data_IF_881688614766
#
_entry.id   IF_881688614766
#
_cell.length_a   1.000
_cell.length_b   1.000
_cell.length_c   1.000
_cell.angle_alpha   90.00
_cell.angle_beta   90.00
_cell.angle_gamma   90.00
#
_symmetry.space_group_name_H-M   'P 1'
#
loop_
_entity.id
_entity.type
_entity.pdbx_description
1 polymer ?
#
# COMPACT_ATOMS: atom_id res chain seq x y z
N UNK A 1 -17.66 -15.99 -15.27
CA UNK A 1 -18.63 -15.00 -14.84
C UNK A 1 -18.91 -13.76 -15.25
N UNK A 2 -19.63 -13.77 -16.35
CA UNK A 2 -19.82 -12.11 -17.10
C UNK A 2 -19.83 -11.21 -15.76
N UNK A 3 -19.38 -9.95 -15.39
CA UNK A 3 -19.82 -9.22 -14.45
C UNK A 3 -20.73 -8.42 -15.14
N UNK A 4 -21.96 -8.50 -14.60
CA UNK A 4 -23.10 -7.55 -14.98
C UNK A 4 -23.16 -6.17 -14.64
N UNK A 5 -22.81 -5.63 -16.13
CA UNK A 5 -23.16 -3.74 -16.12
C UNK A 5 -23.67 -3.18 -15.26
N UNK A 6 -23.30 -2.70 -14.16
CA UNK A 6 -23.38 -2.00 -13.40
C UNK A 6 -22.76 -1.39 -12.04
N UNK A 7 -22.23 -2.50 -11.78
CA UNK A 7 -20.83 -2.04 -10.53
C UNK A 7 -19.67 -2.15 -10.87
N UNK A 8 -18.78 -0.93 -10.90
CA UNK A 8 -17.73 -0.57 -11.29
C UNK A 8 -16.77 -0.19 -9.74
N UNK A 9 -16.51 -1.59 -9.28
CA UNK A 9 -15.60 -1.45 -7.78
C UNK A 9 -14.92 -0.36 -8.14
N UNK A 10 -14.95 0.98 -7.25
CA UNK A 10 -13.94 2.34 -6.97
C UNK A 10 -12.62 2.12 -6.43
N UNK A 11 -12.82 1.54 -5.66
CA UNK A 11 -11.57 0.93 -4.41
C UNK A 11 -10.38 0.05 -4.19
N UNK A 12 -9.95 -0.34 -3.66
CA UNK A 12 -8.97 -1.77 -3.74
C UNK A 12 -8.40 -1.08 -2.65
N UNK A 13 -8.37 -1.92 -1.66
CA UNK A 13 -7.16 -1.78 -0.08
C UNK A 13 -6.44 -3.29 -0.13
N UNK A 14 -5.43 -2.78 -0.32
CA UNK A 14 -4.18 -3.80 -0.11
C UNK A 14 -3.86 -3.95 1.31
N UNK A 15 -4.05 -4.98 2.08
CA UNK A 15 -3.80 -4.82 3.27
C UNK A 15 -2.53 -5.62 4.06
N UNK A 16 -1.96 -5.03 4.82
CA UNK A 16 -0.67 -5.94 5.90
C UNK A 16 -1.58 -6.80 6.80
N UNK A 17 -0.61 -7.42 7.70
CA UNK A 17 -1.60 -8.33 8.75
C UNK A 17 -2.40 -7.14 9.44
N UNK A 18 -3.49 -7.62 10.40
CA UNK A 18 -4.08 -6.73 10.81
C UNK A 18 -5.63 -5.93 10.73
N UNK A 19 -5.21 -5.02 9.38
CA UNK A 19 -6.32 -4.38 8.59
C UNK A 19 -6.95 -5.15 7.54
N UNK A 20 -6.81 -6.33 7.08
CA UNK A 20 -8.14 -6.93 6.41
C UNK A 20 -9.23 -8.05 7.29
N UNK A 21 -9.56 -7.29 8.41
CA UNK A 21 -10.65 -7.66 9.55
C UNK A 21 -12.02 -7.29 8.15
N UNK A 22 -12.73 -8.25 8.33
CA UNK A 22 -14.09 -8.52 7.79
C UNK A 22 -15.03 -7.47 8.60
N UNK A 23 -14.54 -6.72 9.76
CA UNK A 23 -15.54 -6.10 10.49
C UNK A 23 -15.66 -5.11 10.22
N UNK A 24 -15.05 -4.69 9.09
CA UNK A 24 -15.63 -2.98 8.35
C UNK A 24 -16.55 -3.50 7.09
N UNK A 25 -16.42 -4.80 6.64
CA UNK A 25 -16.83 -4.97 5.86
C UNK A 25 -18.74 -5.47 5.70
N UNK A 26 -19.62 -4.96 4.79
CA UNK A 26 -20.72 -5.71 4.45
C UNK A 26 -21.00 -6.23 3.21
N UNK A 27 -22.16 -7.27 3.34
CA UNK A 27 -22.23 -7.95 1.98
C UNK A 27 -21.25 -8.73 1.22
N UNK A 28 -20.34 -9.02 2.02
CA UNK A 28 -18.86 -10.08 1.90
C UNK A 28 -19.34 -11.27 0.66
N UNK A 29 -18.17 -11.21 -0.51
CA UNK A 29 -18.37 -12.40 -1.04
C UNK A 29 -16.79 -12.50 -1.64
N UNK A 30 -16.45 -13.30 -1.91
CA UNK A 30 -15.21 -13.90 -2.79
C UNK A 30 -15.14 -14.32 -3.65
N UNK A 31 -13.95 -13.73 -4.77
CA UNK A 31 -14.28 -13.58 -6.15
C UNK A 31 -12.40 -14.34 -6.15
N UNK A 32 -12.19 -15.11 -7.12
CA UNK A 32 -11.08 -15.76 -7.75
C UNK A 32 -10.83 -15.15 -8.85
N UNK A 33 -9.69 -14.41 -9.08
CA UNK A 33 -9.31 -14.14 -10.06
C UNK A 33 -8.19 -14.12 -10.63
N UNK A 34 -8.97 -14.94 -12.24
CA UNK A 34 -7.45 -15.09 -12.80
C UNK A 34 -6.15 -13.60 -13.87
N UNK A 35 -4.76 -14.11 -13.91
CA UNK A 35 -4.21 -12.61 -14.39
C UNK A 35 -3.14 -13.64 -14.98
N UNK A 36 -2.76 -12.66 -15.74
CA UNK A 36 -2.00 -13.16 -17.02
C UNK A 36 -0.42 -13.06 -16.34
N UNK A 37 -0.42 -12.70 -14.85
CA UNK A 37 0.71 -13.13 -14.05
C UNK A 37 0.96 -13.98 -12.83
N UNK A 38 -0.06 -15.11 -12.91
CA UNK A 38 -0.39 -16.13 -12.16
C UNK A 38 -1.32 -15.55 -11.10
N UNK A 39 -1.56 -16.43 -10.02
CA UNK A 39 -2.52 -16.02 -8.97
C UNK A 39 -2.09 -15.02 -8.17
N UNK A 40 -3.00 -14.12 -7.53
CA UNK A 40 -3.00 -13.40 -6.02
C UNK A 40 -2.40 -13.99 -4.83
N UNK A 41 -1.98 -13.19 -4.15
CA UNK A 41 -1.66 -13.60 -2.75
C UNK A 41 -2.97 -13.99 -1.99
N UNK A 42 -3.83 -14.23 -2.82
CA UNK A 42 -5.41 -14.25 -1.98
C UNK A 42 -6.58 -14.25 -3.08
N UNK A 43 -7.36 -15.04 -2.60
CA UNK A 43 -9.24 -14.79 -3.05
C UNK A 43 -9.27 -13.28 -2.76
N UNK A 44 -9.76 -12.55 -3.91
CA UNK A 44 -9.92 -11.29 -3.47
C UNK A 44 -11.10 -11.38 -2.57
N UNK A 45 -11.34 -10.73 -1.77
CA UNK A 45 -13.02 -10.30 -0.71
C UNK A 45 -13.51 -9.17 -1.64
N UNK A 46 -14.69 -8.97 -1.59
CA UNK A 46 -15.72 -8.16 -2.35
C UNK A 46 -16.93 -7.67 -1.31
N UNK A 47 -16.82 -6.68 -1.06
CA UNK A 47 -17.61 -6.23 -0.09
C UNK A 47 -18.01 -4.56 0.01
N UNK A 48 -19.11 -4.29 1.20
CA UNK A 48 -18.90 -2.80 1.16
C UNK A 48 -18.34 -1.74 2.37
N UNK A 49 -17.66 -0.56 2.11
CA UNK A 49 -17.71 0.38 3.82
C UNK A 49 -18.62 1.45 3.46
N UNK A 50 -19.82 1.19 4.19
CA UNK A 50 -20.97 2.31 4.47
C UNK A 50 -21.50 2.17 3.15
N UNK A 51 -21.81 1.26 2.49
CA UNK A 51 -22.41 1.16 0.72
C UNK A 51 -21.81 1.51 -0.13
N UNK A 52 -20.32 1.81 0.07
CA UNK A 52 -19.25 2.02 -1.66
C UNK A 52 -18.62 0.51 -1.05
N UNK A 53 -18.98 0.17 -2.54
CA UNK A 53 -18.04 -1.21 -3.05
C UNK A 53 -16.84 -1.02 -3.36
N UNK A 54 -15.81 -2.36 -2.07
CA UNK A 54 -14.80 -2.05 -2.12
C UNK A 54 -14.00 -4.00 -2.51
N UNK A 55 -12.84 -3.77 -2.69
CA UNK A 55 -12.08 -4.93 -3.39
C UNK A 55 -11.44 -5.06 -2.27
N UNK A 56 -10.36 -5.98 -1.56
CA UNK A 56 -9.51 -6.10 -0.67
C UNK A 56 -8.48 -7.46 -1.09
N UNK A 57 -7.55 -7.46 -0.78
CA UNK A 57 -6.62 -8.61 -0.55
C UNK A 57 -5.35 -8.61 0.54
N UNK A 58 -4.92 -9.56 1.30
CA UNK A 58 -3.97 -9.63 2.09
C UNK A 58 -2.87 -9.32 0.89
N UNK A 59 -2.09 -8.66 0.93
CA UNK A 59 -0.69 -8.66 0.76
C UNK A 59 0.32 -9.95 0.87
N UNK A 60 0.12 -9.89 2.02
CA UNK A 60 1.26 -11.47 2.41
C UNK A 60 0.09 -12.44 2.27
N UNK A 61 -0.91 -12.84 1.81
CA UNK A 61 -1.64 -14.26 1.72
C UNK A 61 -2.41 -13.90 3.16
N UNK A 62 -3.39 -15.34 3.24
CA UNK A 62 -4.36 -15.76 4.67
C UNK A 62 -3.08 -15.73 5.38
N UNK A 63 -3.11 -15.42 6.79
CA UNK A 63 -1.55 -15.76 7.94
C UNK A 63 -0.25 -15.38 7.40
N UNK A 64 -0.22 -14.23 6.73
CA UNK A 64 0.98 -13.73 6.60
C UNK A 64 2.11 -14.67 5.90
N UNK A 65 1.35 -15.78 5.18
CA UNK A 65 1.97 -16.65 4.70
C UNK A 65 3.15 -16.66 3.66
N UNK A 66 3.21 -15.22 3.23
CA UNK A 66 4.13 -15.22 1.83
C UNK A 66 5.09 -14.13 2.55
N UNK A 67 5.89 -14.22 2.25
CA UNK A 67 7.43 -13.28 2.65
C UNK A 67 7.38 -12.20 1.16
N UNK A 68 8.05 -11.38 1.61
CA UNK A 68 7.83 -9.57 0.71
C UNK A 68 8.51 -10.06 -1.04
N UNK A 69 9.80 -10.56 -0.64
CA UNK A 69 10.22 -11.32 -1.69
C UNK A 69 9.57 -11.99 -3.08
N UNK A 70 8.28 -12.81 -2.50
CA UNK A 70 7.49 -14.05 -2.88
C UNK A 70 6.44 -13.28 -3.29
N UNK A 71 5.65 -12.34 -2.83
CA UNK A 71 4.53 -11.45 -3.32
C UNK A 71 4.55 -11.34 -4.51
N UNK A 72 3.36 -12.32 -5.18
CA UNK A 72 2.98 -11.77 -6.34
C UNK A 72 2.19 -10.66 -7.01
N UNK A 73 3.22 -9.60 -6.81
CA UNK A 73 2.88 -7.94 -6.71
C UNK A 73 1.83 -7.50 -8.26
N UNK A 74 2.48 -8.20 -9.15
CA UNK A 74 1.70 -7.66 -10.77
C UNK A 74 -0.03 -8.56 -10.41
N UNK A 75 0.62 -9.87 -10.25
CA UNK A 75 -0.96 -10.12 -10.22
C UNK A 75 -2.00 -9.53 -9.11
N UNK A 76 -1.50 -9.19 -7.91
CA UNK A 76 -2.13 -8.48 -7.00
C UNK A 76 -3.18 -6.92 -7.63
N UNK A 77 -2.41 -6.26 -7.94
CA UNK A 77 -2.46 -4.63 -8.64
C UNK A 77 -3.33 -5.19 -10.26
N UNK A 78 -3.03 -6.40 -11.22
CA UNK A 78 -3.59 -6.92 -11.76
C UNK A 78 -5.15 -7.17 -11.62
N UNK A 79 -5.32 -7.93 -10.40
CA UNK A 79 -6.78 -8.57 -9.87
C UNK A 79 -7.56 -7.08 -9.63
N UNK A 80 -7.04 -6.41 -8.74
CA UNK A 80 -7.67 -4.99 -8.74
C UNK A 80 -8.43 -4.41 -10.44
N UNK A 81 -7.44 -4.01 -11.08
CA UNK A 81 -7.57 -3.52 -12.81
C UNK A 81 -8.65 -4.37 -13.31
N UNK A 82 -9.03 -5.56 -12.99
CA UNK A 82 -10.13 -6.42 -13.88
C UNK A 82 -11.02 -6.05 -13.06
N UNK A 83 -11.03 -6.03 -11.32
CA UNK A 83 -12.83 -5.93 -10.93
C UNK A 83 -13.00 -4.21 -11.24
N UNK A 84 -12.21 -3.63 -11.48
CA UNK A 84 -12.59 -2.04 -12.19
C UNK A 84 -12.20 -1.00 -10.84
N UNK A 85 -11.07 -1.65 -9.87
CA UNK A 85 -10.60 -0.78 -9.13
C UNK A 85 -9.87 0.38 -9.64
N UNK A 86 -10.12 1.48 -9.40
CA UNK A 86 -9.34 3.05 -9.66
C UNK A 86 -8.75 3.33 -8.80
N UNK A 87 -8.99 3.18 -7.61
CA UNK A 87 -8.54 3.32 -6.13
C UNK A 87 -7.95 2.48 -5.07
N UNK A 88 -6.60 2.77 -4.72
CA UNK A 88 -6.04 1.49 -3.97
C UNK A 88 -5.52 2.34 -2.59
N UNK A 89 -5.72 1.60 -1.51
CA UNK A 89 -5.33 2.16 -0.27
C UNK A 89 -4.81 0.94 0.06
N UNK A 90 -3.12 1.37 0.40
CA UNK A 90 -2.41 0.56 0.57
C UNK A 90 -1.49 0.18 1.93
N UNK A 91 -1.99 -0.56 3.23
CA UNK A 91 -1.86 -0.36 4.25
C UNK A 91 -0.86 -1.26 4.69
N UNK A 92 1.02 -0.50 5.22
CA UNK A 92 1.89 -1.15 5.51
C UNK A 92 2.58 -0.68 6.71
N UNK A 93 3.10 -1.80 7.38
CA UNK A 93 3.86 -1.19 8.77
C UNK A 93 5.20 -0.88 8.15
N UNK A 94 5.69 0.02 9.24
CA UNK A 94 6.91 0.66 8.65
C UNK A 94 8.24 1.12 9.71
N UNK A 95 9.06 0.57 10.02
CA UNK A 95 10.54 1.51 10.67
C UNK A 95 10.26 2.62 10.24
N UNK A 96 10.39 3.63 11.52
CA UNK A 96 10.49 5.15 11.40
C UNK A 96 12.34 5.36 11.29
N UNK A 97 12.73 6.39 9.85
CA UNK A 97 13.93 6.94 10.39
C UNK A 97 14.62 8.22 10.68
N UNK A 98 13.55 8.44 11.39
CA UNK A 98 13.27 10.09 11.85
C UNK A 98 12.80 9.62 13.43
N UNK A 99 13.36 10.73 14.26
CA UNK A 99 12.69 10.77 15.80
C UNK A 99 11.18 11.47 15.87
N UNK A 100 11.03 12.51 15.01
CA UNK A 100 9.93 13.07 15.31
C UNK A 100 8.49 12.41 14.34
N UNK A 101 9.26 10.89 14.12
CA UNK A 101 8.12 10.00 13.43
C UNK A 101 7.98 8.72 14.33
N UNK A 102 7.16 8.92 15.20
CA UNK A 102 7.05 7.59 16.38
C UNK A 102 6.26 6.81 16.11
N UNK A 103 6.17 5.56 17.18
CA UNK A 103 5.74 4.06 16.85
C UNK A 103 4.10 4.74 17.00
N UNK A 104 2.90 4.04 16.19
CA UNK A 104 2.05 4.80 16.42
C UNK A 104 1.35 5.50 15.38
N UNK A 105 2.19 6.65 14.88
CA UNK A 105 2.32 7.68 13.78
C UNK A 105 1.36 6.73 12.64
N UNK A 106 1.42 7.84 12.07
CA UNK A 106 0.23 7.36 10.34
C UNK A 106 1.64 8.31 9.62
N UNK A 107 1.80 7.92 8.61
CA UNK A 107 2.82 8.96 7.41
C UNK A 107 2.04 8.08 6.57
N UNK A 108 1.64 9.41 5.33
CA UNK A 108 1.21 9.17 4.01
C UNK A 108 2.05 9.44 2.72
N UNK A 109 3.01 8.92 2.58
CA UNK A 109 4.09 9.04 1.94
C UNK A 109 3.62 9.39 0.43
N UNK A 110 4.72 10.71 -0.20
CA UNK A 110 4.96 11.19 -1.25
C UNK A 110 5.79 10.69 -2.18
N UNK A 111 6.62 9.97 -1.70
CA UNK A 111 8.47 9.43 -2.38
C UNK A 111 8.57 8.37 -2.11
N UNK A 112 9.37 7.21 -2.93
CA UNK A 112 10.18 7.02 -2.65
C UNK A 112 11.31 6.43 -3.02
N UNK A 113 12.27 5.65 -2.24
CA UNK A 113 13.30 4.84 -2.96
C UNK A 113 13.52 3.40 -3.15
N UNK A 114 13.32 2.84 -4.09
CA UNK A 114 13.67 1.56 -4.33
C UNK A 114 15.24 0.69 -3.58
N UNK A 115 15.33 -0.26 -3.07
CA UNK A 115 16.38 -0.99 -2.76
C UNK A 115 15.42 -2.36 -3.17
N UNK A 116 14.73 -2.59 -3.48
CA UNK A 116 14.63 -4.18 -4.02
C UNK A 116 15.43 -4.38 -5.63
N UNK A 117 15.67 -5.91 -5.78
CA UNK A 117 16.57 -6.37 -6.11
C UNK A 117 15.57 -7.73 -6.77
N UNK A 118 15.01 -8.24 -6.56
CA UNK A 118 14.26 -9.89 -6.89
C UNK A 118 13.00 -9.31 -7.81
N UNK A 119 12.32 -8.24 -7.29
CA UNK A 119 11.07 -8.46 -7.74
C UNK A 119 10.75 -7.67 -9.43
N UNK A 120 9.51 -8.15 -10.04
CA UNK A 120 8.76 -7.63 -11.08
C UNK A 120 8.15 -6.56 -10.93
N UNK A 121 9.25 -5.35 -11.46
CA UNK A 121 8.40 -4.08 -11.43
C UNK A 121 7.35 -3.45 -12.34
N UNK A 122 7.10 -4.13 -13.28
CA UNK A 122 6.69 -4.14 -14.64
C UNK A 122 5.34 -5.03 -15.28
N UNK A 123 4.46 -4.40 -16.14
CA UNK A 123 3.73 -5.47 -16.54
C UNK A 123 4.07 -5.47 -17.67
N UNK A 124 5.30 -4.83 -18.31
CA UNK A 124 5.73 -4.98 -19.70
C UNK A 124 6.61 -5.60 -19.88
N UNK A 125 6.32 -7.12 -19.83
CA UNK A 125 7.94 -7.56 -20.22
C UNK A 125 8.17 -8.50 -21.71
N UNK A 126 7.31 -7.70 -22.75
CA UNK A 126 7.05 -8.13 -24.10
C UNK A 126 8.02 -7.72 -24.97
N UNK A 127 6.89 -7.61 -26.44
CA UNK A 127 7.52 -6.04 -27.06
C UNK A 127 7.41 -4.85 -26.73
N UNK A 128 6.39 -4.71 -26.10
CA UNK A 128 6.15 -3.43 -25.52
C UNK A 128 6.79 -2.69 -24.26
N UNK A 129 7.43 -1.59 -24.47
CA UNK A 129 8.54 -0.98 -23.41
C UNK A 129 7.44 0.10 -22.32
N UNK A 130 7.30 0.13 -21.59
CA UNK A 130 6.93 1.06 -21.14
C UNK A 130 7.84 2.04 -20.14
N UNK A 131 7.87 3.21 -20.06
CA UNK A 131 8.39 4.05 -19.54
C UNK A 131 7.34 5.07 -18.59
N UNK A 132 7.12 4.86 -17.53
CA UNK A 132 6.10 5.04 -16.79
C UNK A 132 6.64 5.99 -16.02
N UNK A 133 6.33 7.83 -16.00
CA UNK A 133 6.94 8.56 -15.12
C UNK A 133 6.70 8.36 -13.69
N UNK A 134 7.44 8.67 -12.94
CA UNK A 134 7.15 8.46 -11.32
C UNK A 134 8.06 9.56 -10.58
N UNK A 135 7.67 10.89 -11.54
CA UNK A 135 8.10 12.15 -10.51
C UNK A 135 7.35 12.45 -9.05
N UNK A 136 6.14 11.92 -9.64
CA UNK A 136 4.59 11.96 -8.28
C UNK A 136 4.06 10.47 -8.22
N UNK A 137 5.05 9.78 -7.62
CA UNK A 137 4.22 8.59 -7.79
C UNK A 137 3.04 7.72 -7.13
N UNK A 138 3.06 8.58 -5.95
CA UNK A 138 1.53 8.44 -5.06
C UNK A 138 0.56 9.49 -5.24
N UNK A 139 -1.01 9.13 -5.27
CA UNK A 139 -1.91 10.28 -5.65
C UNK A 139 -2.09 11.01 -4.43
N UNK A 140 -1.34 12.59 -5.35
CA UNK A 140 -1.80 13.73 -4.06
C UNK A 140 -3.33 13.96 -3.82
N UNK A 141 -4.46 13.32 -4.47
CA UNK A 141 -5.72 14.21 -4.27
C UNK A 141 -6.03 12.71 -3.21
N UNK A 142 -5.30 11.34 -2.85
CA UNK A 142 -6.14 10.45 -1.67
C UNK A 142 -4.82 11.22 -0.90
N UNK A 143 -3.91 11.14 -1.16
CA UNK A 143 -3.46 11.84 -0.03
C UNK A 143 -4.07 12.65 0.72
N UNK A 144 -3.81 13.79 0.07
CA UNK A 144 -4.51 15.06 0.92
C UNK A 144 -6.23 14.60 1.52
N UNK A 145 -6.79 13.86 1.13
CA UNK A 145 -7.97 13.27 1.85
C UNK A 145 -7.63 12.33 3.05
N UNK A 146 -6.35 11.88 3.46
CA UNK A 146 -6.03 11.27 4.51
C UNK A 146 -5.63 11.91 5.22
N UNK A 147 -4.89 12.66 4.79
CA UNK A 147 -4.95 14.09 6.03
C UNK A 147 -5.87 15.13 6.40
N UNK A 148 -6.62 15.56 5.78
CA UNK A 148 -7.93 16.04 5.93
C UNK A 148 -8.71 15.05 7.08
N UNK A 149 -9.00 13.93 6.54
CA UNK A 149 -9.40 12.85 7.68
C UNK A 149 -9.26 12.46 8.81
N UNK A 150 -7.45 12.18 8.74
CA UNK A 150 -7.28 12.55 9.92
C UNK A 150 -7.12 13.80 10.82
N UNK A 151 -6.84 14.59 10.29
CA UNK A 151 -6.74 15.99 10.70
C UNK A 151 -8.65 15.89 11.87
N UNK A 152 -9.53 15.73 11.40
CA UNK A 152 -11.08 15.52 11.75
C UNK A 152 -11.31 14.59 12.40
N UNK A 153 -10.63 13.60 12.33
CA UNK A 153 -10.47 12.10 13.64
C UNK A 153 -9.18 12.49 14.76
N UNK A 154 -8.88 13.78 15.00
CA UNK A 154 -7.74 14.02 15.92
C UNK A 154 -6.45 12.58 16.06
N UNK A 155 -6.07 12.36 14.23
CA UNK A 155 -4.84 11.64 14.64
C UNK A 155 -3.40 12.03 14.07
N UNK A 156 -2.64 11.62 15.19
CA UNK A 156 -1.33 11.61 14.62
C UNK A 156 -0.88 11.47 13.36
N UNK A 157 -0.29 12.79 12.26
CA UNK A 157 0.40 12.06 11.31
C UNK A 157 1.15 12.77 10.37
N UNK A 158 2.02 12.23 9.72
CA UNK A 158 2.85 13.02 9.08
C UNK A 158 2.25 12.98 7.36
N UNK A 159 1.89 14.05 6.89
CA UNK A 159 1.29 14.21 5.37
C UNK A 159 2.22 13.96 4.37
N UNK A 160 4.12 13.73 4.24
CA UNK A 160 4.60 13.63 3.57
C UNK A 160 5.70 12.88 3.90
N UNK A 161 6.83 12.15 3.57
CA UNK A 161 7.77 11.69 3.40
C UNK A 161 7.92 10.32 2.36
N UNK A 162 9.80 10.21 2.45
CA UNK A 162 10.24 9.03 1.89
C UNK A 162 9.99 8.07 2.13
N UNK A 163 9.19 6.58 1.45
CA UNK A 163 9.81 5.64 2.02
C UNK A 163 10.66 4.78 1.54
N UNK A 164 12.31 4.45 1.71
CA UNK A 164 12.87 3.68 1.45
C UNK A 164 12.09 2.05 1.26
N UNK A 165 11.72 0.99 0.08
CA UNK A 165 11.31 -0.53 0.40
C UNK A 165 12.89 -1.04 -0.05
N UNK A 166 13.06 -1.90 0.85
CA UNK A 166 13.99 -2.93 0.75
C UNK A 166 13.82 -4.30 0.70
N UNK A 167 14.66 -5.08 0.41
CA UNK A 167 13.80 -6.79 -0.25
C UNK A 167 13.23 -7.17 0.87
N UNK A 168 13.75 -7.04 2.04
CA UNK A 168 13.53 -8.38 2.98
C UNK A 168 13.94 -9.98 2.30
N UNK A 169 13.39 -10.84 3.37
CA UNK A 169 12.96 -10.67 4.54
C UNK A 169 13.27 -10.60 5.72
N UNK A 170 14.84 -10.43 5.81
CA UNK A 170 15.86 -9.46 7.07
C UNK A 170 15.61 -8.43 7.27
N UNK A 171 15.82 -7.72 8.31
CA UNK A 171 15.70 -6.70 9.18
C UNK A 171 17.03 -5.93 8.34
N UNK A 172 17.06 -4.22 8.50
CA UNK A 172 18.45 -3.39 8.30
C UNK A 172 19.38 -4.35 9.18
N UNK A 173 20.84 -3.80 8.72
CA UNK A 173 21.80 -3.62 9.68
C UNK A 173 21.70 -2.03 10.13
N UNK A 174 22.35 -2.27 11.22
CA UNK A 174 22.42 -0.14 11.83
C UNK A 174 23.03 0.73 11.17
N UNK A 175 24.12 0.13 10.00
CA UNK A 175 25.01 0.56 8.75
C UNK A 175 23.72 0.88 7.52
N UNK A 176 23.06 -0.33 7.68
CA UNK A 176 22.34 0.27 6.21
C UNK A 176 21.15 1.40 6.73
N UNK A 177 20.79 1.30 7.81
CA UNK A 177 19.44 2.05 8.90
C UNK A 177 20.32 3.52 8.46
N UNK A 178 21.40 3.90 9.01
CA UNK A 178 22.50 5.33 8.99
C UNK A 178 22.14 5.66 7.59
N UNK A 179 22.43 4.43 7.04
CA UNK A 179 22.47 5.45 5.45
C UNK A 179 21.56 5.58 4.32
N UNK A 180 20.42 4.98 4.97
CA UNK A 180 19.08 5.14 4.35
C UNK A 180 18.86 6.26 5.06
N UNK A 181 19.24 6.77 6.20
CA UNK A 181 19.02 8.30 6.68
C UNK A 181 19.76 9.54 5.75
N UNK A 182 20.86 9.11 6.16
CA UNK A 182 21.48 10.34 5.56
C UNK A 182 20.81 10.40 3.75
N UNK A 183 20.28 9.45 3.09
CA UNK A 183 20.33 9.13 1.63
C UNK A 183 18.82 10.32 1.57
N UNK A 184 17.99 10.86 3.04
CA UNK A 184 16.77 11.21 2.95
C UNK A 184 15.40 10.05 3.55
N UNK A 185 15.51 9.19 3.48
CA UNK A 185 14.10 8.69 3.81
C UNK A 185 13.83 8.69 5.17
N UNK A 186 12.67 8.62 5.35
CA UNK A 186 11.86 8.93 6.55
C UNK A 186 11.14 7.64 7.13
N UNK A 187 11.02 6.65 6.33
CA UNK A 187 10.46 5.29 6.74
C UNK A 187 11.03 4.39 5.88
N UNK A 188 10.72 3.17 6.62
CA UNK A 188 11.10 2.07 5.70
C UNK A 188 10.07 0.56 5.78
N UNK A 189 10.37 -0.13 4.71
CA UNK A 189 9.14 -1.18 4.32
C UNK A 189 9.96 -2.07 3.65
N UNK A 190 9.10 -3.13 3.30
CA UNK A 190 9.79 -4.47 2.28
C UNK A 190 7.97 -4.24 1.19
N UNK A 191 7.10 -3.44 1.81
CA UNK A 191 5.86 -3.69 0.36
C UNK A 191 5.87 -2.16 -0.37
N UNK A 192 5.69 -1.61 -0.38
CA UNK A 192 5.61 -0.15 -1.29
C UNK A 192 6.48 -0.35 -2.91
N UNK A 193 7.34 -1.15 -2.95
CA UNK A 193 7.90 -0.95 -4.59
C UNK A 193 7.83 -2.60 -4.38
N UNK A 194 7.22 -2.94 -5.72
CA UNK A 194 6.94 -2.15 -6.83
C UNK A 194 5.02 -2.32 -6.54
N UNK A 195 4.79 -2.22 -5.66
CA UNK A 195 2.99 -1.96 -5.88
C UNK A 195 2.95 -0.82 -6.06
N UNK A 196 3.21 0.02 -5.72
CA UNK A 196 3.55 1.72 -6.15
C UNK A 196 3.52 2.27 -7.86
N UNK A 197 4.58 1.45 -8.32
CA UNK A 197 4.83 1.76 -9.89
C UNK A 197 3.81 0.67 -10.78
N UNK A 198 3.40 -0.46 -10.42
CA UNK A 198 2.71 -1.19 -10.69
C UNK A 198 0.88 -1.01 -10.80
N UNK A 199 0.86 0.12 -9.81
CA UNK A 199 -0.44 0.59 -9.54
C UNK A 199 -0.84 1.90 -11.04
N UNK A 200 0.40 2.78 -10.88
CA UNK A 200 0.43 3.78 -11.56
C UNK A 200 0.82 3.19 -12.87
N UNK A 201 0.94 2.40 -13.28
CA UNK A 201 1.44 1.48 -14.78
C UNK A 201 -0.22 1.09 -15.19
N UNK A 202 -0.87 0.69 -14.33
CA UNK A 202 -2.08 0.10 -14.06
C UNK A 202 -3.41 1.48 -14.44
N UNK A 203 -3.04 2.30 -14.60
CA UNK A 203 -3.89 3.90 -14.18
C UNK A 203 -4.37 4.23 -12.88
N UNK A 204 -3.97 3.27 -11.56
CA UNK A 204 -4.63 3.32 -10.93
C UNK A 204 -4.22 4.48 -9.70
N UNK A 205 -5.12 4.89 -9.29
CA UNK A 205 -4.72 6.21 -7.68
C UNK A 205 -4.21 5.15 -6.64
N UNK A 206 -2.75 5.45 -6.36
CA UNK A 206 -2.72 4.75 -5.22
C UNK A 206 -2.01 5.88 -3.80
N UNK A 207 -2.19 5.77 -2.69
CA UNK A 207 -2.13 6.30 -1.34
C UNK A 207 -1.74 5.04 -0.68
N UNK A 208 -0.35 5.34 0.01
CA UNK A 208 -0.44 4.13 1.51
C UNK A 208 -0.44 4.98 2.78
N UNK A 209 -0.98 4.11 3.28
CA UNK A 209 -1.20 4.37 4.94
C UNK A 209 -0.08 3.58 5.42
N UNK A 210 0.97 4.62 5.70
CA UNK A 210 1.59 3.44 6.58
C UNK A 210 1.99 4.07 8.14
N UNK A 211 2.03 3.19 8.96
CA UNK A 211 2.29 3.11 10.26
C UNK A 211 3.30 2.70 11.19
N UNK A 212 4.10 3.77 11.14
CA UNK A 212 5.19 3.25 11.80
C UNK A 212 4.89 2.44 13.27
N UNK A 213 6.05 1.35 13.18
CA UNK A 213 5.65 0.28 14.17
C UNK A 213 6.96 0.23 15.41
N UNK A 214 8.21 0.67 14.82
CA UNK A 214 9.12 1.06 15.51
C UNK A 214 10.33 2.08 15.01
N UNK A 215 11.53 1.81 15.61
CA UNK A 215 12.63 3.00 14.85
C UNK A 215 13.77 2.31 14.22
N UNK A 216 13.21 1.15 13.34
CA UNK A 216 14.41 0.41 12.90
C UNK A 216 15.49 0.25 13.63
N UNK A 217 16.65 -0.11 13.14
CA UNK A 217 18.14 -0.29 13.53
C UNK A 217 18.99 1.05 14.48
N UNK A 218 18.31 2.18 13.57
CA UNK A 218 19.66 3.28 14.43
C UNK A 218 19.58 3.70 15.75
N UNK A 219 18.72 3.44 16.30
CA UNK A 219 18.24 4.41 17.57
C UNK A 219 18.96 3.15 18.72
N UNK A 220 20.15 3.64 19.06
CA UNK A 220 21.09 2.41 19.81
C UNK A 220 20.61 2.25 21.20
N UNK A 221 19.40 3.14 21.77
CA UNK A 221 19.30 3.04 23.18
C UNK A 221 17.80 1.74 22.73
N UNK A 222 17.37 1.28 21.64
CA UNK A 222 16.12 0.50 21.72
C UNK A 222 16.27 -1.11 21.47
N UNK A 223 15.39 -1.56 21.61
CA UNK A 223 15.20 -2.80 21.64
C UNK A 223 15.41 -3.39 19.95
N UNK A 224 15.98 -4.73 19.45
CA UNK A 224 15.77 -4.91 18.20
C UNK A 224 14.27 -5.28 17.43
N UNK A 225 14.17 -4.80 16.75
CA UNK A 225 13.48 -4.98 15.80
C UNK A 225 12.79 -6.39 15.75
N UNK A 226 11.39 -6.71 16.20
CA UNK A 226 11.29 -7.88 16.37
C UNK A 226 9.99 -7.82 15.55
N UNK A 227 9.45 -9.20 14.98
CA UNK A 227 7.98 -9.33 14.46
C UNK A 227 6.85 -9.37 15.17
N UNK A 228 7.26 -9.58 16.47
CA UNK A 228 6.56 -9.27 17.80
C UNK A 228 6.04 -8.04 17.62
N UNK A 229 7.07 -7.41 18.07
CA UNK A 229 6.72 -5.77 18.38
C UNK A 229 6.14 -5.10 16.76
N UNK A 230 6.38 -5.30 15.92
CA UNK A 230 5.46 -5.31 14.55
C UNK A 230 3.78 -5.60 14.95
N UNK A 231 3.98 -6.87 14.90
CA UNK A 231 2.63 -7.06 14.94
C UNK A 231 2.07 -6.59 15.90
N UNK A 232 2.46 -6.27 17.60
CA UNK A 232 1.83 -5.74 18.51
C UNK A 232 0.87 -4.42 18.39
N UNK A 233 1.80 -3.54 17.78
CA UNK A 233 1.92 -1.93 17.47
C UNK A 233 0.23 -2.03 16.07
N UNK A 234 1.00 -3.17 15.11
CA UNK A 234 -0.16 -3.02 14.43
C UNK A 234 -1.83 -3.60 14.81
N UNK A 235 -1.82 -4.33 15.36
CA UNK A 235 -2.63 -4.53 16.72
C UNK A 235 -3.42 -3.40 17.44
N UNK A 236 -2.55 -2.82 18.31
CA UNK A 236 -3.37 -1.77 18.70
C UNK A 236 -3.47 -0.51 18.31
N UNK A 237 -2.75 -0.29 16.89
CA UNK A 237 -3.25 0.61 16.31
C UNK A 237 -4.23 0.48 14.76
N UNK A 238 -5.04 -0.72 14.67
CA UNK A 238 -5.66 -1.37 14.04
C UNK A 238 -6.84 -0.17 13.91
N UNK A 239 -7.37 0.11 14.66
CA UNK A 239 -8.48 0.36 14.97
C UNK A 239 -8.65 1.93 14.44
N UNK A 240 -7.54 2.48 14.93
CA UNK A 240 -7.14 3.62 14.03
C UNK A 240 -7.16 3.78 12.49
N UNK A 241 -6.54 2.84 11.98
CA UNK A 241 -6.62 2.64 10.67
C UNK A 241 -7.67 2.35 9.79
N UNK A 242 -8.51 1.74 10.65
CA UNK A 242 -10.15 1.18 10.35
C UNK A 242 -10.61 2.52 10.35
N UNK A 243 -11.06 3.26 11.57
CA UNK A 243 -11.64 4.73 10.96
C UNK A 243 -11.22 5.30 10.10
N UNK A 244 -9.99 5.43 9.87
CA UNK A 244 -9.43 6.40 9.10
C UNK A 244 -9.99 6.22 7.40
N UNK A 245 -9.62 4.76 7.19
CA UNK A 245 -9.93 3.93 5.93
C UNK A 245 -11.60 4.12 5.65
N UNK A 246 -12.24 3.43 6.95
CA UNK A 246 -13.92 4.03 6.78
C UNK A 246 -14.35 5.25 6.26
N UNK A 247 -13.69 6.37 6.95
CA UNK A 247 -14.20 8.10 6.46
C UNK A 247 -13.30 8.30 5.35
N UNK A 248 -12.58 8.02 5.01
CA UNK A 248 -11.36 8.28 3.47
C UNK A 248 -12.58 7.87 2.51
N UNK A 249 -12.60 6.85 2.41
CA UNK A 249 -13.29 5.75 1.51
C UNK A 249 -14.87 6.35 0.79
N UNK A 250 -15.26 7.58 1.72
CA UNK A 250 -16.45 8.49 1.68
C UNK A 250 -16.08 9.55 0.74
N UNK A 251 -14.69 10.03 1.08
CA UNK A 251 -14.42 11.08 0.33
C UNK A 251 -13.46 11.13 -1.37
N UNK A 252 -13.65 10.00 -1.73
CA UNK A 252 -13.60 9.54 -3.12
C UNK A 252 -13.97 10.28 -4.09
N UNK A 253 -14.18 10.68 -4.78
CA UNK A 253 -14.38 11.59 -5.78
C UNK A 253 -13.64 11.64 -6.81
N UNK A 254 -13.43 11.03 -7.77
CA UNK A 254 -12.83 10.47 -8.55
C UNK A 254 -12.49 10.66 -10.26
N UNK A 255 -13.47 11.71 -10.50
CA UNK A 255 -14.09 12.08 -11.65
C UNK A 255 -12.35 12.61 -12.53
N UNK A 256 -11.76 13.51 -11.89
CA UNK A 256 -10.64 14.00 -12.25
C UNK A 256 -9.28 14.23 -11.90
N UNK A 257 -8.67 12.54 -11.38
CA UNK A 257 -7.43 12.30 -11.15
C UNK A 257 -6.57 12.37 -12.42
N UNK A 258 -5.79 12.99 -12.49
CA UNK A 258 -4.40 12.69 -13.71
C UNK A 258 -3.35 11.37 -13.73
N UNK A 259 -3.94 10.20 -12.58
CA UNK A 259 -3.06 9.07 -12.78
C UNK A 259 -3.25 8.42 -13.43
N UNK A 260 -5.02 8.10 -13.96
CA UNK A 260 -4.72 7.36 -14.88
C UNK A 260 -4.15 7.75 -16.49
N UNK A 261 -4.03 9.27 -16.68
CA UNK A 261 -3.53 9.42 -17.85
C UNK A 261 -1.49 9.28 -17.87
N UNK A 262 -1.09 8.92 -16.77
CA UNK A 262 -0.16 8.76 -16.90
C UNK A 262 0.63 7.39 -17.46
N UNK A 263 0.00 6.87 -18.04
CA UNK A 263 0.02 5.19 -19.03
C UNK A 263 -0.10 5.58 -20.08
N UNK A 264 -0.81 6.94 -20.76
CA UNK A 264 -1.21 6.90 -21.81
C UNK A 264 -0.07 7.05 -23.14
N UNK A 265 0.85 8.29 -22.31
CA UNK A 265 2.02 8.31 -23.32
C UNK A 265 3.38 7.52 -22.80
N UNK A 266 3.11 6.52 -21.92
CA UNK A 266 4.25 6.10 -21.21
C UNK A 266 4.68 4.34 -22.24
N UNK A 267 3.95 4.02 -22.99
CA UNK A 267 3.96 2.89 -23.72
C UNK A 267 4.97 3.37 -25.47
N UNK A 268 5.99 2.52 -25.70
CA UNK A 268 6.12 2.54 -26.98
C UNK A 268 6.03 1.14 -28.15
#
# INVERSE_FOLDING_TARGET
MTLQEGNVMKIGIIGGTGVGNPDILSDISKVKVQTPYGSPSAVVTLGKIDGIDVATIPRHGEGHSIQPSMVNFRANVWAMKELGVTHIFAITAVGSLREEIEPGHLVFPDQFIDRTTKRKATFYEGQDVCHIPMADPFCGKMRKILAETADRLGLVYHGQGTVITVEGPRFSTRAESRMFRLWGADIINMSTVPEVVLAREAGICYASIAMSSDYDCWRETEESVSWEMIKKTMEENAAKVQNLLTAAVKEIDCVDCSCKEAIKSAIL
#
